data_IF_509646761157
#
_entry.id   IF_509646761157
#
_cell.length_a   1.000
_cell.length_b   1.000
_cell.length_c   1.000
_cell.angle_alpha   90.00
_cell.angle_beta   90.00
_cell.angle_gamma   90.00
#
_symmetry.space_group_name_H-M   'P 1'
#
loop_
_entity.id
_entity.type
_entity.pdbx_description
1 polymer ?
#
# COMPACT_ATOMS: atom_id res chain seq x y z
N UNK A 1 12.75 -0.55 14.84
CA UNK A 1 12.12 0.26 16.13
C UNK A 1 11.79 1.46 15.69
N UNK A 2 10.58 1.40 16.31
CA UNK A 2 9.41 2.68 16.41
C UNK A 2 9.44 3.52 17.72
N UNK A 3 9.71 5.08 17.90
CA UNK A 3 9.68 5.77 19.35
C UNK A 3 8.70 6.64 19.02
N UNK A 4 7.43 6.92 19.73
CA UNK A 4 7.05 8.05 20.24
C UNK A 4 7.08 8.91 21.79
N UNK A 5 7.26 10.65 21.13
CA UNK A 5 8.44 11.08 22.46
C UNK A 5 7.01 12.14 22.69
N UNK A 6 6.69 12.12 23.55
CA UNK A 6 5.74 13.05 23.91
C UNK A 6 4.29 13.54 23.65
N UNK A 7 3.97 12.37 22.48
CA UNK A 7 2.57 12.84 21.88
C UNK A 7 1.99 13.41 23.11
N UNK A 8 1.58 14.29 21.79
CA UNK A 8 -0.08 15.03 23.16
C UNK A 8 -0.97 15.28 21.48
N UNK A 9 -2.51 15.17 21.64
CA UNK A 9 -3.54 15.28 20.69
C UNK A 9 -4.55 15.68 21.08
N UNK A 10 -5.39 16.90 20.54
CA UNK A 10 -6.41 17.16 20.82
C UNK A 10 -6.95 17.56 19.59
N UNK A 11 -8.19 17.62 19.86
CA UNK A 11 -9.49 17.72 18.57
C UNK A 11 -10.37 18.50 19.29
N UNK A 12 -10.76 20.70 18.86
CA UNK A 12 -11.72 21.09 19.35
C UNK A 12 -11.35 21.75 20.72
N UNK A 13 -10.35 21.88 21.61
CA UNK A 13 -9.99 22.10 22.44
C UNK A 13 -10.13 20.87 23.84
N UNK A 14 -10.72 19.79 23.36
CA UNK A 14 -10.62 18.67 24.02
C UNK A 14 -9.24 17.84 24.20
N UNK A 15 -8.11 17.23 25.03
CA UNK A 15 -6.81 16.48 24.72
C UNK A 15 -7.48 15.53 24.80
N UNK A 16 -7.16 14.52 23.80
CA UNK A 16 -7.49 13.30 23.96
C UNK A 16 -5.99 12.00 24.35
N UNK A 17 -4.97 12.56 23.68
CA UNK A 17 -3.41 12.08 24.33
C UNK A 17 -2.79 13.42 25.39
N UNK A 18 -2.11 13.43 26.09
CA UNK A 18 -1.44 14.26 27.08
C UNK A 18 0.25 13.44 27.42
N UNK A 19 1.01 14.48 26.32
CA UNK A 19 2.41 13.77 26.73
C UNK A 19 2.84 12.45 26.60
N UNK A 20 2.18 11.44 25.69
CA UNK A 20 2.46 10.06 25.89
C UNK A 20 3.55 9.32 25.23
N UNK A 21 4.37 8.58 25.88
CA UNK A 21 5.68 8.31 24.91
C UNK A 21 5.84 6.65 25.45
N UNK A 22 6.31 6.01 24.22
CA UNK A 22 6.91 4.75 24.23
C UNK A 22 7.38 3.90 23.31
N UNK A 23 8.11 2.95 23.26
CA UNK A 23 8.85 2.32 22.64
C UNK A 23 8.40 1.02 21.93
N UNK A 24 8.52 0.56 20.46
CA UNK A 24 8.29 -0.30 20.18
C UNK A 24 9.43 -1.15 19.32
N UNK A 25 10.00 -2.45 20.00
CA UNK A 25 11.09 -2.94 19.46
C UNK A 25 10.77 -3.77 18.52
N UNK A 26 11.81 -4.46 18.29
CA UNK A 26 12.10 -5.70 17.11
C UNK A 26 11.17 -6.68 17.43
N UNK A 27 10.37 -7.39 17.39
CA UNK A 27 9.39 -8.76 17.46
C UNK A 27 8.88 -8.60 18.38
N UNK A 28 8.32 -7.30 19.11
CA UNK A 28 7.05 -7.04 20.38
C UNK A 28 5.96 -7.42 19.50
N UNK A 29 5.11 -7.94 20.72
CA UNK A 29 3.72 -8.29 20.27
C UNK A 29 3.13 -7.16 21.36
N UNK A 30 2.44 -6.04 20.77
CA UNK A 30 1.52 -5.45 22.27
C UNK A 30 0.08 -5.17 21.83
N UNK A 31 -0.66 -5.20 22.83
CA UNK A 31 -2.18 -4.97 22.76
C UNK A 31 -2.41 -3.66 23.24
N UNK A 32 -3.12 -2.83 22.44
CA UNK A 32 -3.59 -1.92 22.89
C UNK A 32 -5.30 -1.72 23.24
N UNK A 33 -5.17 -1.68 24.89
CA UNK A 33 -6.38 -1.89 25.19
C UNK A 33 -7.10 -0.62 25.91
N UNK A 34 -8.33 -0.78 26.03
CA UNK A 34 -9.21 0.87 26.20
C UNK A 34 -10.59 0.97 26.16
N UNK A 35 -11.44 1.69 26.31
CA UNK A 35 -12.67 1.84 26.38
C UNK A 35 -13.27 2.34 25.10
N UNK A 36 -14.08 2.12 24.30
CA UNK A 36 -14.40 2.97 22.98
C UNK A 36 -14.11 4.01 23.25
N UNK A 37 -13.85 4.93 22.10
CA UNK A 37 -13.90 6.59 22.18
C UNK A 37 -12.64 6.60 23.00
N UNK A 38 -11.76 5.92 23.60
CA UNK A 38 -10.06 6.45 24.04
C UNK A 38 -9.39 6.49 23.33
N UNK A 39 -9.27 6.63 21.83
CA UNK A 39 -8.29 6.72 21.03
C UNK A 39 -7.72 5.71 20.37
N UNK A 40 -7.86 4.75 20.69
CA UNK A 40 -7.13 3.49 20.04
C UNK A 40 -6.46 3.70 18.66
N UNK A 41 -7.89 3.91 17.78
CA UNK A 41 -7.77 3.70 16.51
C UNK A 41 -7.24 5.28 15.71
N UNK A 42 -7.07 6.26 16.97
CA UNK A 42 -6.52 7.40 16.12
C UNK A 42 -5.29 7.21 16.62
N UNK A 43 -4.37 6.61 17.63
CA UNK A 43 -3.36 6.63 18.18
C UNK A 43 -2.72 5.51 16.99
N UNK A 44 -3.42 4.61 16.32
CA UNK A 44 -2.84 3.37 15.15
C UNK A 44 -2.51 4.41 14.30
N UNK A 45 -3.65 5.08 13.67
CA UNK A 45 -3.42 6.39 12.53
C UNK A 45 -2.62 7.15 12.93
N UNK A 46 -2.31 7.72 13.66
CA UNK A 46 -0.59 8.72 13.52
C UNK A 46 0.28 7.92 13.81
N UNK A 47 0.30 6.53 14.53
CA UNK A 47 1.54 5.90 14.02
C UNK A 47 2.05 5.23 12.67
N UNK A 48 0.75 5.73 11.42
CA UNK A 48 1.18 5.41 10.13
C UNK A 48 1.77 6.77 9.58
N UNK A 49 1.84 7.78 10.43
CA UNK A 49 2.51 9.43 10.01
C UNK A 49 1.57 9.62 8.38
N UNK A 50 0.51 9.28 8.77
CA UNK A 50 -0.35 10.07 7.34
C UNK A 50 -0.81 11.59 8.14
N UNK A 51 -1.07 11.31 9.79
CA UNK A 51 -1.43 12.37 10.22
C UNK A 51 -0.36 13.24 11.44
N UNK A 52 -0.42 14.23 11.58
CA UNK A 52 0.86 14.35 12.97
C UNK A 52 0.16 14.56 13.69
N UNK A 53 0.69 14.66 15.47
CA UNK A 53 0.06 14.96 16.37
C UNK A 53 0.22 16.72 16.30
N UNK A 54 -0.83 16.96 17.70
CA UNK A 54 -0.51 18.05 18.67
C UNK A 54 0.81 18.49 18.54
N UNK A 55 1.38 17.76 19.28
CA UNK A 55 2.97 17.95 19.72
C UNK A 55 3.41 16.94 19.79
N UNK A 56 4.84 16.83 20.25
CA UNK A 56 5.76 15.56 20.23
C UNK A 56 5.95 15.04 18.75
N UNK A 57 6.81 14.32 18.49
CA UNK A 57 7.32 13.38 17.34
C UNK A 57 7.36 11.75 17.14
N UNK A 58 7.37 10.90 16.36
CA UNK A 58 7.59 10.15 16.08
C UNK A 58 8.94 9.63 15.32
N UNK A 59 9.95 8.79 15.90
CA UNK A 59 11.17 8.42 15.08
C UNK A 59 10.94 6.48 14.75
N UNK A 60 11.25 6.83 13.61
CA UNK A 60 11.22 5.83 12.86
C UNK A 60 12.50 5.11 12.43
N UNK A 61 13.22 3.93 12.52
CA UNK A 61 14.28 3.12 12.40
C UNK A 61 14.74 3.31 10.19
N UNK A 62 15.75 4.16 10.23
CA UNK A 62 15.90 4.20 8.95
C UNK A 62 15.15 2.19 7.89
N UNK A 63 14.40 2.64 7.23
CA UNK A 63 14.01 1.40 6.27
C UNK A 63 13.14 0.24 6.97
N UNK A 64 12.04 1.03 8.23
CA UNK A 64 11.39 0.10 8.84
C UNK A 64 9.98 0.91 8.39
N UNK A 65 9.22 -0.21 7.30
CA UNK A 65 8.27 0.17 6.66
C UNK A 65 6.96 -0.04 8.19
N UNK A 66 5.89 0.40 7.79
CA UNK A 66 4.60 0.55 8.09
C UNK A 66 3.22 0.19 7.52
N UNK A 67 3.03 -0.82 7.93
CA UNK A 67 1.64 -1.52 7.06
C UNK A 67 0.61 -1.39 8.27
N UNK A 68 -0.52 -0.71 8.11
CA UNK A 68 -2.16 -0.68 8.44
C UNK A 68 -2.89 -1.52 8.32
N UNK A 69 -3.80 -2.14 8.73
CA UNK A 69 -5.30 -2.56 8.83
C UNK A 69 -6.08 -2.01 9.05
N UNK A 70 -7.10 -1.06 8.18
CA UNK A 70 -7.72 -0.85 9.02
C UNK A 70 -9.17 -1.53 9.04
N UNK A 71 -10.44 -0.91 10.07
CA UNK A 71 -11.45 -1.90 10.74
C UNK A 71 -12.29 -1.65 9.42
N UNK A 72 -12.64 -0.59 9.02
CA UNK A 72 -13.44 -0.65 8.33
C UNK A 72 -12.57 -0.85 6.25
N UNK A 73 -13.42 -1.03 5.58
CA UNK A 73 -13.08 -1.64 4.34
C UNK A 73 -13.68 -0.78 3.09
N UNK A 74 -13.00 -0.12 2.75
CA UNK A 74 -13.63 0.43 1.22
C UNK A 74 -13.07 -0.09 0.13
N UNK A 75 -13.90 -0.56 -0.74
CA UNK A 75 -13.43 -1.95 -2.04
C UNK A 75 -14.34 -0.94 -3.00
N UNK A 76 -13.56 -0.65 -4.22
CA UNK A 76 -14.48 -0.13 -5.04
C UNK A 76 -15.06 -1.28 -5.82
N UNK A 77 -16.25 -1.42 -6.13
CA UNK A 77 -17.25 -2.42 -6.66
C UNK A 77 -16.54 -2.71 -8.33
N UNK A 78 -16.92 -4.48 -7.98
CA UNK A 78 -16.46 -4.71 -9.56
C UNK A 78 -15.18 -5.40 -9.96
N UNK A 79 -13.95 -4.98 -8.73
CA UNK A 79 -12.61 -5.46 -9.24
C UNK A 79 -12.20 -6.76 -8.87
N UNK A 80 -11.72 -7.71 -9.26
CA UNK A 80 -11.25 -9.27 -9.06
C UNK A 80 -10.37 -9.42 -7.26
N UNK A 81 -10.28 -10.49 -6.89
CA UNK A 81 -9.64 -10.48 -5.59
C UNK A 81 -7.84 -9.51 -6.43
N UNK A 82 -7.70 -9.96 -7.36
CA UNK A 82 -6.07 -10.14 -7.84
C UNK A 82 -6.00 -8.91 -8.27
N UNK A 83 -7.17 -8.05 -9.18
CA UNK A 83 -7.12 -6.35 -9.11
C UNK A 83 -6.71 -5.67 -8.09
N UNK A 84 -7.88 -5.87 -6.36
CA UNK A 84 -7.36 -5.42 -5.94
C UNK A 84 -6.09 -5.33 -5.14
N UNK A 85 -5.57 -6.78 -5.02
CA UNK A 85 -4.23 -7.02 -4.75
C UNK A 85 -3.46 -6.06 -5.01
N UNK A 86 -2.91 -5.82 -6.49
CA UNK A 86 -2.11 -5.12 -7.37
C UNK A 86 -2.08 -3.61 -6.90
N UNK A 87 -2.99 -3.65 -6.07
CA UNK A 87 -3.16 -2.21 -5.98
C UNK A 87 -2.11 -1.37 -4.73
N UNK A 88 -1.35 -2.79 -4.57
CA UNK A 88 -0.01 -2.45 -3.30
C UNK A 88 1.06 -2.39 -4.19
N UNK A 89 0.80 -2.07 -6.02
CA UNK A 89 1.69 -1.84 -6.79
C UNK A 89 1.61 -1.07 -7.48
N UNK A 90 1.48 0.41 -6.82
CA UNK A 90 1.31 1.42 -7.39
C UNK A 90 2.33 2.49 -8.55
N UNK A 91 3.66 1.92 -8.02
CA UNK A 91 5.31 2.41 -8.94
C UNK A 91 4.36 1.05 -10.16
N UNK A 92 4.84 0.11 -10.05
CA UNK A 92 4.87 -0.98 -11.51
C UNK A 92 3.40 -0.15 -12.52
N UNK A 93 2.24 -0.27 -11.77
CA UNK A 93 0.96 0.26 -12.25
C UNK A 93 1.19 1.47 -12.97
N UNK A 94 1.88 2.42 -12.67
CA UNK A 94 2.40 3.25 -13.22
C UNK A 94 3.33 3.21 -14.34
N UNK A 95 4.19 2.26 -14.37
CA UNK A 95 5.08 1.97 -15.27
C UNK A 95 4.26 1.20 -16.58
N UNK A 96 3.89 0.31 -16.39
CA UNK A 96 2.76 -0.82 -16.56
C UNK A 96 1.91 0.27 -17.97
N UNK A 97 1.01 1.04 -17.47
CA UNK A 97 0.47 2.40 -18.10
C UNK A 97 1.12 2.78 -19.09
N UNK A 98 2.15 3.86 -18.21
CA UNK A 98 2.97 4.45 -19.32
C UNK A 98 3.50 3.90 -20.70
N UNK A 99 3.93 2.29 -20.67
CA UNK A 99 4.60 1.28 -21.40
C UNK A 99 3.56 1.49 -22.74
N UNK A 100 2.22 0.98 -21.66
CA UNK A 100 1.05 1.23 -22.83
C UNK A 100 0.84 2.43 -23.61
N UNK A 101 0.58 3.61 -23.09
CA UNK A 101 0.60 4.50 -23.81
C UNK A 101 1.89 4.83 -25.14
N UNK A 102 3.31 4.77 -24.64
CA UNK A 102 4.06 4.53 -25.62
C UNK A 102 4.00 3.50 -26.86
N UNK A 103 3.58 2.14 -26.43
CA UNK A 103 3.40 1.40 -27.64
C UNK A 103 2.29 1.62 -28.48
N UNK A 104 1.25 2.24 -28.04
CA UNK A 104 -0.17 2.99 -28.95
C UNK A 104 0.66 4.20 -29.70
N UNK A 105 1.28 4.96 -29.02
CA UNK A 105 2.03 6.37 -29.73
C UNK A 105 2.80 5.34 -31.28
N UNK A 106 3.98 4.87 -30.74
CA UNK A 106 4.45 4.10 -31.81
C UNK A 106 3.62 3.38 -32.60
N UNK A 107 2.40 2.39 -32.33
CA UNK A 107 1.69 1.57 -33.34
C UNK A 107 1.42 2.73 -34.52
N UNK A 108 0.65 3.66 -34.07
CA UNK A 108 0.18 4.51 -34.80
C UNK A 108 0.88 5.94 -35.55
N UNK A 109 2.23 5.77 -35.23
CA UNK A 109 3.31 6.48 -36.07
C UNK A 109 4.11 5.60 -37.47
N UNK A 110 4.45 6.62 -38.41
CA UNK A 110 4.75 6.36 -39.01
C UNK A 110 6.65 6.34 -39.82
N UNK A 111 6.33 7.41 -39.09
CA UNK A 111 8.25 8.22 -39.56
C UNK A 111 8.53 7.45 -38.21
N UNK A 112 9.41 6.67 -38.31
CA UNK A 112 10.64 5.82 -37.36
C UNK A 112 11.71 6.63 -37.39
N UNK A 113 12.03 7.71 -37.99
CA UNK A 113 13.53 8.11 -38.16
C UNK A 113 12.92 9.88 -37.42
N UNK A 114 11.98 10.31 -36.60
CA UNK A 114 11.67 11.86 -36.40
C UNK A 114 13.03 11.39 -35.01
N UNK A 115 12.60 12.43 -34.50
CA UNK A 115 13.71 13.13 -33.07
C UNK A 115 12.22 12.28 -32.32
N UNK A 116 11.41 12.68 -32.30
CA UNK A 116 10.25 12.17 -31.77
C UNK A 116 9.89 10.95 -31.30
N UNK A 117 10.45 9.92 -32.35
CA UNK A 117 9.87 8.38 -32.29
C UNK A 117 11.63 7.96 -31.44
N UNK A 118 12.37 8.44 -31.63
CA UNK A 118 13.27 8.22 -31.23
C UNK A 118 13.42 8.52 -29.35
N UNK A 119 13.20 9.90 -29.08
CA UNK A 119 12.58 9.89 -27.34
C UNK A 119 11.76 8.98 -26.94
N UNK A 120 10.83 8.36 -27.59
CA UNK A 120 10.00 7.54 -27.16
C UNK A 120 10.90 6.16 -26.56
N UNK A 121 11.22 5.60 -27.74
CA UNK A 121 12.22 4.91 -27.64
C UNK A 121 13.24 5.25 -26.03
N UNK A 122 14.03 5.77 -26.15
CA UNK A 122 14.62 6.06 -24.69
C UNK A 122 13.65 6.23 -23.83
N UNK A 123 12.32 6.41 -23.52
CA UNK A 123 11.84 6.71 -22.78
C UNK A 123 11.37 4.90 -21.99
N UNK A 124 10.97 4.62 -23.58
CA UNK A 124 10.83 3.05 -23.28
C UNK A 124 11.53 2.08 -22.07
N UNK A 125 12.92 2.09 -22.93
CA UNK A 125 13.91 2.12 -22.02
C UNK A 125 14.47 2.06 -20.83
N UNK A 126 14.15 3.26 -20.56
CA UNK A 126 14.29 3.80 -18.85
C UNK A 126 13.18 2.96 -18.34
N UNK A 127 11.78 2.97 -18.92
CA UNK A 127 10.81 2.13 -18.16
C UNK A 127 11.16 0.93 -18.05
N UNK A 128 11.71 0.22 -18.82
CA UNK A 128 11.47 -1.24 -19.08
C UNK A 128 13.17 -1.68 -17.72
N UNK A 129 14.03 -1.05 -17.38
CA UNK A 129 15.13 -0.72 -16.78
C UNK A 129 14.54 -0.94 -15.20
N UNK A 130 13.74 0.58 -15.04
CA UNK A 130 12.31 0.96 -13.71
C UNK A 130 12.08 -0.79 -13.52
N UNK A 131 10.93 -0.91 -14.89
CA UNK A 131 10.09 -2.04 -14.15
C UNK A 131 10.79 -3.28 -13.56
N UNK A 132 11.94 -3.96 -14.32
CA UNK A 132 12.85 -4.83 -13.83
C UNK A 132 12.94 -4.22 -12.47
N UNK A 133 13.74 -3.17 -12.55
CA UNK A 133 14.11 -2.77 -10.87
C UNK A 133 13.45 -2.92 -9.85
N UNK A 134 12.22 -2.85 -9.70
CA UNK A 134 11.08 -2.44 -8.73
C UNK A 134 10.39 -3.71 -8.67
N UNK A 135 10.56 -4.94 -9.51
CA UNK A 135 10.37 -6.60 -9.73
C UNK A 135 8.93 -6.66 -10.31
N UNK A 136 8.49 -5.69 -11.13
CA UNK A 136 8.18 -5.98 -12.49
C UNK A 136 7.78 -7.28 -12.83
N UNK A 137 8.23 -8.17 -13.05
CA UNK A 137 8.05 -9.56 -13.70
C UNK A 137 7.94 -10.32 -12.72
N UNK A 138 7.60 -10.22 -11.53
CA UNK A 138 7.53 -10.95 -10.37
C UNK A 138 5.91 -10.56 -9.55
N UNK A 139 5.81 -9.50 -9.76
CA UNK A 139 4.66 -9.25 -8.77
C UNK A 139 3.95 -9.85 -8.81
N UNK A 140 3.24 -10.43 -10.34
CA UNK A 140 1.90 -11.53 -10.07
C UNK A 140 2.10 -12.45 -9.49
N UNK A 141 3.33 -13.27 -10.18
CA UNK A 141 3.42 -14.59 -8.84
C UNK A 141 3.80 -14.30 -7.57
N UNK A 142 4.49 -13.37 -7.22
CA UNK A 142 3.91 -13.22 -5.44
C UNK A 142 2.68 -12.56 -4.61
N UNK A 143 1.73 -12.17 -5.72
CA UNK A 143 0.85 -11.57 -5.10
C UNK A 143 -0.37 -12.72 -4.95
N UNK A 144 -0.01 -13.89 -6.16
CA UNK A 144 -0.86 -15.35 -6.19
C UNK A 144 -0.38 -15.88 -5.28
N UNK A 145 0.97 -16.32 -4.66
CA UNK A 145 1.45 -16.52 -3.91
C UNK A 145 1.34 -16.27 -2.39
N UNK A 146 0.85 -14.91 -2.26
CA UNK A 146 0.17 -14.58 -1.28
C UNK A 146 -1.30 -14.91 -0.31
N UNK A 147 -1.93 -14.45 -2.04
CA UNK A 147 -3.34 -14.68 -1.24
C UNK A 147 -3.87 -16.06 -1.04
N UNK A 148 -2.80 -17.04 -2.23
CA UNK A 148 -2.97 -18.62 -1.59
C UNK A 148 -2.73 -18.91 -0.38
N UNK A 149 -1.50 -18.11 0.23
CA UNK A 149 -1.38 -18.38 1.52
C UNK A 149 -1.82 -17.90 3.07
N UNK A 150 -3.25 -17.41 2.16
CA UNK A 150 -4.10 -16.34 2.73
C UNK A 150 -5.34 -17.10 2.81
N UNK A 151 -4.92 -18.41 2.04
CA UNK A 151 -6.50 -18.91 2.05
C UNK A 151 -6.88 -19.09 0.77
N UNK A 152 -7.03 -18.06 -0.14
CA UNK A 152 -7.73 -18.41 -1.59
C UNK A 152 -7.70 -19.34 -2.24
N UNK A 153 -8.66 -19.68 -3.21
CA UNK A 153 -8.55 -20.92 -4.00
C UNK A 153 -8.01 -19.90 -5.11
N UNK A 154 -7.42 -20.88 -5.91
CA UNK A 154 -6.86 -20.75 -7.43
C UNK A 154 -8.28 -19.69 -8.07
N UNK A 155 -9.16 -20.57 -8.26
CA UNK A 155 -10.25 -19.97 -8.80
C UNK A 155 -10.99 -18.57 -8.03
N UNK A 156 -10.40 -18.21 -6.88
CA UNK A 156 -10.93 -17.09 -6.32
C UNK A 156 -10.65 -15.85 -6.67
N UNK A 157 -9.25 -16.11 -6.77
CA UNK A 157 -8.17 -14.51 -7.47
C UNK A 157 -9.15 -14.11 -8.40
N UNK A 158 -9.60 -14.34 -9.81
CA UNK A 158 -10.06 -13.59 -10.55
C UNK A 158 -11.83 -13.57 -10.50
N UNK A 159 -12.35 -13.78 -9.08
CA UNK A 159 -13.78 -13.60 -8.36
C UNK A 159 -14.20 -12.48 -8.21
N UNK A 160 -14.86 -11.93 -7.87
CA UNK A 160 -15.30 -10.13 -7.40
C UNK A 160 -15.06 -10.05 -6.43
N UNK A 161 -14.60 -8.96 -6.12
CA UNK A 161 -14.65 -8.69 -4.32
C UNK A 161 -15.84 -8.50 -3.61
N UNK A 162 -16.82 -8.34 -4.86
CA UNK A 162 -18.20 -7.86 -4.11
C UNK A 162 -19.13 -9.35 -3.51
N UNK A 163 -18.57 -10.40 -3.81
CA UNK A 163 -18.62 -11.74 -3.66
C UNK A 163 -18.21 -12.53 -2.31
N UNK A 164 -17.38 -11.66 -1.64
CA UNK A 164 -16.73 -12.16 -0.44
C UNK A 164 -17.10 -11.25 0.64
N UNK A 165 -17.26 -12.02 1.89
CA UNK A 165 -17.43 -11.74 3.24
C UNK A 165 -16.39 -10.46 3.83
N UNK A 166 -17.15 -9.91 4.46
CA UNK A 166 -15.98 -8.66 5.28
C UNK A 166 -14.59 -9.05 5.68
N UNK A 167 -15.06 -10.59 6.48
CA UNK A 167 -13.16 -11.07 7.06
C UNK A 167 -12.48 -11.87 5.62
N UNK A 168 -12.90 -11.84 4.58
CA UNK A 168 -11.87 -12.26 3.20
C UNK A 168 -11.41 -11.31 3.13
N UNK A 169 -12.51 -9.61 2.30
CA UNK A 169 -12.17 -8.78 2.23
C UNK A 169 -10.88 -7.93 2.41
N UNK A 170 -10.92 -8.52 4.39
CA UNK A 170 -9.69 -7.93 4.98
C UNK A 170 -8.19 -9.06 5.04
N UNK A 171 -8.34 -10.05 4.20
CA UNK A 171 -7.61 -10.64 4.07
C UNK A 171 -6.90 -10.19 2.79
N UNK A 172 -8.23 -9.47 1.53
CA UNK A 172 -7.43 -9.32 1.07
C UNK A 172 -6.41 -7.62 1.48
N UNK A 173 -6.51 -7.33 2.19
CA UNK A 173 -6.33 -5.84 2.55
C UNK A 173 -4.90 -6.19 3.11
N UNK A 174 -4.45 -7.28 4.11
CA UNK A 174 -3.46 -7.75 4.76
C UNK A 174 -2.57 -8.75 3.78
N UNK A 175 -3.03 -8.82 2.02
CA UNK A 175 -2.55 -9.38 1.14
C UNK A 175 -1.13 -8.13 1.02
N UNK A 176 -2.51 -7.23 0.71
CA UNK A 176 -1.20 -5.55 0.33
C UNK A 176 -0.63 -5.26 1.08
N UNK A 177 -0.69 -5.60 2.63
CA UNK A 177 0.47 -4.85 3.24
C UNK A 177 1.54 -5.90 3.06
N UNK A 178 1.13 -7.10 3.01
CA UNK A 178 2.00 -7.74 3.08
C UNK A 178 2.85 -7.95 1.46
N UNK A 179 2.58 -7.43 0.64
CA UNK A 179 3.04 -7.06 -1.06
C UNK A 179 4.05 -5.69 -0.75
N UNK A 180 3.46 -4.75 0.13
CA UNK A 180 4.50 -3.23 0.49
C UNK A 180 5.75 -3.70 0.80
#
# INVERSE_FOLDING_TARGET
MFNAHNITVSFGGETLFDEISFRLGRGDHIGLIGKNGAGKSTLLKLMTLENQPTSGSFALEKNCKIGYLPQDLDFDNGRTVLEEAYLAFEEIKKVESRQEEIHKIMEQTQDYESQSYMELLDELNELNNRFEMIGGYHYQSQTEKILLGLGFAMDDLNASTDTFSGGWRMRIELAKILLK
#
